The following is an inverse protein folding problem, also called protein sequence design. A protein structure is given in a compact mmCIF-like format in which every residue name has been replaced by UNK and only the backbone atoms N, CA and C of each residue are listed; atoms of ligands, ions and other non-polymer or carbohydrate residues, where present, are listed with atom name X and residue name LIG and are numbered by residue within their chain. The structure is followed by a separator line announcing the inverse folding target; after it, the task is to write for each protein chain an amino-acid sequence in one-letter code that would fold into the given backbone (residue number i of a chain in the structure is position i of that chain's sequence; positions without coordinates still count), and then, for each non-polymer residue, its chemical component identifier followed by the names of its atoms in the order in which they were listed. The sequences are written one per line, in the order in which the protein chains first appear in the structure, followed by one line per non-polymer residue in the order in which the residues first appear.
data_IF_601173845275
#
_entry.id   IF_601173845275
#
_cell.length_a   1.000
_cell.length_b   1.000
_cell.length_c   1.000
_cell.angle_alpha   90.00
_cell.angle_beta   90.00
_cell.angle_gamma   90.00
#
_symmetry.space_group_name_H-M   'P 1'
#
loop_
_entity.id
_entity.type
_entity.pdbx_description
1 polymer ?
#
# COMPACT_ATOMS: atom_id res chain seq x y z
N UNK A 1 -11.40 -18.72 14.75
CA UNK A 1 -11.54 -19.57 13.75
C UNK A 1 -11.11 -21.33 14.61
N UNK A 2 -10.15 -21.13 15.10
CA UNK A 2 -9.97 -22.58 15.55
C UNK A 2 -11.41 -23.30 15.81
N UNK A 3 -11.69 -22.62 17.04
CA UNK A 3 -12.95 -23.17 18.06
C UNK A 3 -14.09 -23.37 17.40
N UNK A 4 -14.56 -22.33 15.86
CA UNK A 4 -15.64 -23.33 15.09
C UNK A 4 -15.12 -23.88 14.45
N UNK A 5 -14.13 -24.19 13.99
CA UNK A 5 -13.82 -25.46 12.89
C UNK A 5 -14.27 -26.42 13.93
N UNK A 6 -13.54 -26.75 14.79
CA UNK A 6 -13.45 -28.15 16.12
C UNK A 6 -14.45 -28.30 16.13
N UNK A 7 -15.51 -27.03 16.53
CA UNK A 7 -17.09 -27.69 16.65
C UNK A 7 -17.83 -28.39 15.39
N UNK A 8 -17.31 -27.59 14.40
CA UNK A 8 -18.10 -28.18 13.35
C UNK A 8 -17.32 -29.52 12.85
N UNK A 9 -15.80 -29.87 13.42
CA UNK A 9 -15.68 -31.28 13.47
C UNK A 9 -16.25 -32.24 13.85
N UNK A 10 -16.51 -32.35 15.20
CA UNK A 10 -17.02 -32.47 16.21
C UNK A 10 -18.49 -32.82 15.69
N UNK A 11 -19.26 -32.31 15.43
CA UNK A 11 -20.73 -32.36 14.61
C UNK A 11 -20.62 -33.50 13.60
N UNK A 12 -19.85 -33.79 12.89
CA UNK A 12 -19.52 -34.96 11.93
C UNK A 12 -18.75 -36.02 12.64
N UNK A 13 -18.79 -36.09 13.52
CA UNK A 13 -17.86 -36.83 14.26
C UNK A 13 -16.30 -37.30 13.55
N UNK A 14 -15.55 -36.43 13.19
CA UNK A 14 -14.12 -36.15 12.80
C UNK A 14 -12.99 -34.95 13.39
N UNK A 15 -11.93 -34.93 13.20
CA UNK A 15 -10.93 -34.15 13.86
C UNK A 15 -10.59 -32.69 13.02
N UNK A 16 -10.61 -32.00 13.09
CA UNK A 16 -10.00 -30.64 12.53
C UNK A 16 -8.79 -30.27 13.10
N UNK A 17 -7.86 -29.90 12.70
CA UNK A 17 -6.68 -28.78 12.33
C UNK A 17 -6.54 -27.92 11.99
N UNK A 18 -5.78 -26.80 12.53
CA UNK A 18 -5.57 -25.39 11.36
C UNK A 18 -4.48 -25.23 11.50
N UNK A 19 -3.72 -24.63 10.78
CA UNK A 19 -2.62 -24.27 10.54
C UNK A 19 -2.94 -22.73 9.92
N UNK A 20 -2.61 -21.40 10.62
CA UNK A 20 -2.76 -20.35 10.38
C UNK A 20 -1.50 -19.85 10.35
N UNK A 21 -0.96 -19.19 8.86
CA UNK A 21 0.25 -18.77 8.48
C UNK A 21 0.00 -17.54 8.08
N UNK A 22 0.41 -16.67 8.57
CA UNK A 22 0.38 -14.60 8.70
C UNK A 22 1.50 -13.95 7.47
N UNK A 23 1.16 -14.34 6.55
CA UNK A 23 2.24 -13.98 5.27
C UNK A 23 2.46 -12.34 4.56
N UNK A 24 1.24 -11.65 5.53
CA UNK A 24 1.40 -10.26 5.11
C UNK A 24 0.51 -9.67 6.18
N UNK A 25 1.27 -8.17 6.57
CA UNK A 25 0.85 -7.32 7.66
C UNK A 25 -0.20 -5.98 6.68
N UNK A 26 -0.81 -5.62 8.01
CA UNK A 26 -1.55 -4.38 7.61
C UNK A 26 -0.91 -3.19 7.45
N UNK A 27 -1.04 -2.85 5.76
CA UNK A 27 -0.31 -1.57 5.27
C UNK A 27 -0.84 -0.50 5.64
N UNK A 28 -0.61 0.48 6.67
CA UNK A 28 -1.38 1.63 7.03
C UNK A 28 -0.32 2.79 7.04
N UNK A 29 -1.04 3.79 6.36
CA UNK A 29 -0.25 5.14 5.89
C UNK A 29 -0.54 5.66 7.25
N UNK A 30 1.02 6.15 7.93
CA UNK A 30 1.25 7.32 8.61
C UNK A 30 0.34 8.51 8.80
N UNK A 31 -0.68 8.71 9.96
CA UNK A 31 -1.06 10.23 9.27
C UNK A 31 -0.46 11.41 9.25
N UNK A 32 0.32 12.08 9.83
CA UNK A 32 1.49 12.90 9.82
C UNK A 32 2.33 12.97 8.65
N UNK A 33 3.11 12.17 8.41
CA UNK A 33 4.00 12.01 7.20
C UNK A 33 2.78 12.04 5.94
N UNK A 34 1.79 11.22 5.96
CA UNK A 34 1.11 11.39 4.90
C UNK A 34 0.43 12.72 4.35
N UNK A 35 0.08 13.44 5.19
CA UNK A 35 -0.70 14.98 5.56
C UNK A 35 0.65 15.92 4.87
N UNK A 36 1.68 15.41 5.36
CA UNK A 36 2.96 15.94 4.85
C UNK A 36 3.35 15.90 3.40
N UNK A 37 3.09 15.00 3.06
CA UNK A 37 3.11 13.87 1.73
C UNK A 37 2.45 14.80 0.81
N UNK A 38 1.16 14.82 0.81
CA UNK A 38 -0.13 15.52 0.27
C UNK A 38 0.45 16.60 -0.13
N UNK A 39 0.99 17.18 0.89
CA UNK A 39 1.12 18.93 1.01
C UNK A 39 1.78 18.89 -0.09
N UNK A 40 3.03 18.27 -0.42
CA UNK A 40 3.88 18.29 -1.46
C UNK A 40 3.68 17.85 -2.80
N UNK A 41 2.63 16.96 -2.58
CA UNK A 41 1.74 16.35 -4.27
C UNK A 41 1.20 17.49 -4.70
N UNK A 42 0.62 18.27 -3.98
CA UNK A 42 -0.41 19.59 -4.85
C UNK A 42 -0.03 20.21 -5.41
N UNK A 43 1.88 20.81 -4.95
CA UNK A 43 2.48 21.35 -6.12
C UNK A 43 2.69 20.95 -7.51
N UNK A 44 3.07 19.49 -7.46
CA UNK A 44 3.65 18.68 -8.24
C UNK A 44 2.42 18.40 -9.60
N UNK A 45 1.56 17.51 -8.81
CA UNK A 45 0.21 16.79 -9.60
C UNK A 45 -0.92 17.69 -9.90
N UNK A 46 -0.83 18.85 -9.45
CA UNK A 46 -2.48 20.28 -9.02
C UNK A 46 -3.25 18.79 -8.06
N UNK A 47 -4.00 19.95 -7.19
CA UNK A 47 -4.65 19.45 -6.22
C UNK A 47 -5.83 18.79 -6.80
N UNK A 48 -6.41 18.37 -8.22
CA UNK A 48 -7.26 17.55 -8.28
C UNK A 48 -6.82 16.41 -8.48
N UNK A 49 -5.96 16.09 -8.90
CA UNK A 49 -4.91 14.81 -9.22
C UNK A 49 -4.44 13.68 -8.35
N UNK A 50 -4.90 14.55 -6.82
CA UNK A 50 -4.87 13.54 -5.46
C UNK A 50 -6.38 13.13 -4.96
N UNK A 51 -6.11 12.47 -4.92
CA UNK A 51 -7.61 11.41 -4.42
C UNK A 51 -7.69 10.57 -3.35
N UNK A 52 -8.71 10.75 -2.52
CA UNK A 52 -8.45 9.29 -1.62
C UNK A 52 -8.78 8.22 -1.68
N UNK A 53 -7.52 6.94 -1.41
CA UNK A 53 -8.06 5.83 -2.28
C UNK A 53 -8.62 5.11 -0.93
N UNK A 54 -9.29 4.58 -1.33
CA UNK A 54 -10.13 3.06 -0.33
C UNK A 54 -9.38 2.69 0.00
N UNK A 55 -9.28 1.32 1.27
CA UNK A 55 -8.59 0.23 1.52
C UNK A 55 -8.67 -0.84 0.51
N UNK A 56 -8.12 -1.59 0.24
CA UNK A 56 -7.86 -2.27 -0.36
C UNK A 56 -7.47 -3.64 0.21
N UNK A 57 -8.37 -4.84 -0.29
CA UNK A 57 -7.46 -6.47 0.49
C UNK A 57 -6.47 -6.84 -0.32
N UNK A 58 -5.61 -6.59 -1.02
CA UNK A 58 -4.24 -6.58 -0.93
C UNK A 58 -2.95 -6.81 -0.44
N UNK A 59 -2.11 -7.81 -0.36
CA UNK A 59 -0.91 -8.18 0.47
C UNK A 59 0.32 -7.57 -0.24
N UNK A 60 0.85 -6.77 0.81
CA UNK A 60 1.75 -5.56 0.42
C UNK A 60 3.23 -5.62 1.39
N UNK A 61 4.23 -5.87 0.79
CA UNK A 61 5.68 -5.83 1.80
C UNK A 61 5.92 -5.06 2.23
N UNK A 62 5.45 -3.61 1.14
CA UNK A 62 6.31 -2.63 2.21
C UNK A 62 4.94 -2.73 3.65
N UNK A 63 4.02 -2.89 4.00
CA UNK A 63 3.21 -3.28 4.99
C UNK A 63 4.57 -3.64 6.52
N UNK A 64 5.68 -4.48 6.34
CA UNK A 64 6.59 -4.68 7.12
C UNK A 64 7.59 -3.44 7.73
N UNK A 65 7.91 -2.41 6.43
CA UNK A 65 8.26 -1.09 6.75
C UNK A 65 7.56 -0.07 7.62
N UNK A 66 5.98 -0.03 7.31
CA UNK A 66 5.04 0.82 7.78
C UNK A 66 5.21 0.20 9.14
N UNK A 67 5.44 -0.80 9.50
CA UNK A 67 5.33 -1.02 11.08
C UNK A 67 6.64 -0.56 11.91
N UNK A 68 7.38 -0.35 11.34
CA UNK A 68 8.90 0.20 11.77
C UNK A 68 9.44 1.78 11.68
N UNK A 69 8.65 2.39 10.85
CA UNK A 69 9.09 3.75 10.85
C UNK A 69 7.55 4.31 10.00
N UNK A 70 7.66 6.01 10.58
CA UNK A 70 6.39 6.85 9.81
C UNK A 70 6.40 6.81 8.24
N UNK A 71 5.85 6.16 7.55
CA UNK A 71 5.51 5.91 6.08
C UNK A 71 4.32 5.88 5.37
N UNK A 72 4.44 5.94 3.96
CA UNK A 72 2.86 5.92 2.91
C UNK A 72 3.58 5.29 2.18
N UNK A 73 2.33 4.48 2.06
CA UNK A 73 1.89 3.97 0.58
C UNK A 73 1.60 4.62 -0.51
N UNK A 74 2.07 4.35 -1.53
CA UNK A 74 0.63 5.78 -2.60
C UNK A 74 0.83 5.03 -3.66
N UNK A 75 -0.18 5.31 -4.42
CA UNK A 75 -0.53 4.45 -6.10
C UNK A 75 -0.75 5.66 -7.33
N UNK A 76 0.23 5.58 -7.91
CA UNK A 76 0.32 6.55 -8.76
C UNK A 76 -0.78 5.86 -10.52
N UNK A 77 -1.58 6.76 -10.51
CA UNK A 77 -2.69 6.22 -12.27
C UNK A 77 -1.64 6.51 -12.90
N UNK A 78 -2.04 5.67 -13.76
CA UNK A 78 -0.90 5.24 -14.61
C UNK A 78 -2.36 4.99 -16.07
N UNK A 79 -3.31 5.46 -15.93
CA UNK A 79 -4.57 5.52 -17.11
C UNK A 79 -5.13 4.23 -17.22
N UNK A 80 -6.69 4.88 -17.70
CA UNK A 80 -7.39 3.22 -18.11
C UNK A 80 -6.70 2.21 -19.18
N UNK A 81 -5.99 2.64 -19.85
CA UNK A 81 -5.36 2.14 -21.37
C UNK A 81 -4.51 0.82 -21.09
N UNK A 82 -3.65 0.86 -19.80
CA UNK A 82 -2.41 -0.02 -19.80
C UNK A 82 -2.89 -1.23 -18.75
N UNK A 83 -2.91 -2.26 -18.73
CA UNK A 83 -3.17 -3.49 -18.05
C UNK A 83 -3.04 -3.25 -16.65
N UNK A 84 -4.16 -4.05 -16.24
CA UNK A 84 -3.84 -4.24 -14.12
C UNK A 84 -2.38 -4.65 -14.26
N UNK A 85 -2.10 -4.88 -12.49
CA UNK A 85 -0.97 -5.01 -12.55
C UNK A 85 -0.53 -6.55 -12.61
N UNK A 86 0.15 -7.19 -12.18
CA UNK A 86 0.47 -8.82 -12.32
C UNK A 86 -0.36 -9.23 -13.58
N UNK A 87 -0.34 -8.31 -14.67
CA UNK A 87 -0.70 -8.94 -16.22
C UNK A 87 0.23 -9.10 -17.20
N UNK A 88 0.52 -10.20 -18.01
CA UNK A 88 1.31 -10.31 -19.08
C UNK A 88 1.27 -9.03 -19.80
N UNK A 89 0.55 -7.83 -19.87
CA UNK A 89 -0.09 -6.79 -21.06
C UNK A 89 0.09 -5.46 -19.93
N UNK A 90 0.62 -5.26 -18.88
CA UNK A 90 0.65 -4.25 -18.23
C UNK A 90 1.62 -3.44 -18.69
N UNK A 91 1.63 -2.17 -18.95
CA UNK A 91 2.31 -1.14 -19.30
C UNK A 91 1.82 0.01 -18.78
N UNK A 92 2.56 0.77 -18.64
CA UNK A 92 2.17 2.88 -18.08
C UNK A 92 2.44 3.67 -19.11
N UNK A 93 1.83 4.68 -18.95
CA UNK A 93 2.04 5.81 -19.71
C UNK A 93 3.35 6.39 -19.05
N UNK A 94 4.86 6.59 -19.63
CA UNK A 94 6.19 6.85 -19.47
C UNK A 94 5.65 8.61 -18.90
N UNK A 95 5.07 9.41 -19.29
CA UNK A 95 4.51 10.29 -18.69
C UNK A 95 4.00 10.84 -17.67
N UNK A 96 4.10 9.76 -16.27
CA UNK A 96 4.17 9.69 -15.42
C UNK A 96 5.24 9.70 -14.55
N UNK A 97 6.14 8.75 -15.12
CA UNK A 97 7.76 8.85 -14.30
C UNK A 97 7.98 10.45 -14.17
N UNK A 98 8.55 11.05 -14.37
CA UNK A 98 8.94 12.40 -14.42
C UNK A 98 8.17 13.20 -13.36
N UNK A 99 6.86 12.76 -13.10
CA UNK A 99 6.04 13.44 -11.68
C UNK A 99 6.29 12.59 -10.69
N UNK A 100 6.76 11.22 -10.87
CA UNK A 100 6.95 9.97 -9.87
C UNK A 100 8.24 10.93 -9.07
N UNK A 101 9.39 10.49 -10.10
CA UNK A 101 10.75 11.34 -9.87
C UNK A 101 10.45 12.22 -9.22
N UNK A 102 10.52 13.88 -9.76
CA UNK A 102 9.96 14.26 -8.69
C UNK A 102 9.42 14.74 -7.27
N UNK A 103 8.03 14.22 -7.32
CA UNK A 103 8.17 13.83 -6.11
C UNK A 103 8.96 13.11 -4.65
N UNK A 104 9.84 12.32 -5.11
CA UNK A 104 10.65 11.14 -4.60
C UNK A 104 11.74 12.65 -4.43
N UNK A 105 12.25 13.02 -5.13
CA UNK A 105 13.28 14.01 -5.17
C UNK A 105 12.69 15.26 -4.22
N UNK A 106 11.95 15.72 -4.52
CA UNK A 106 10.84 16.55 -3.45
C UNK A 106 10.54 15.96 -1.61
N UNK A 107 10.31 15.13 -1.61
CA UNK A 107 10.44 14.17 -0.59
C UNK A 107 11.95 14.31 0.17
N UNK A 108 12.65 13.80 -0.30
CA UNK A 108 14.47 13.50 -0.01
C UNK A 108 14.83 15.44 0.36
N UNK A 109 14.69 16.57 -0.72
CA UNK A 109 15.37 17.34 -0.16
C UNK A 109 13.69 18.32 1.18
N UNK A 110 12.55 18.33 1.33
CA UNK A 110 12.11 18.77 2.14
C UNK A 110 12.11 17.86 3.54
N UNK A 111 12.06 16.22 3.15
CA UNK A 111 12.24 15.72 4.70
C UNK A 111 13.24 15.22 4.87
N UNK A 112 13.86 16.07 6.15
CA UNK A 112 15.38 15.68 6.72
C UNK A 112 15.80 14.04 7.43
N UNK A 113 16.81 13.44 6.38
CA UNK A 113 16.76 12.33 6.94
C UNK A 113 17.22 12.37 8.48
N UNK A 114 16.64 11.83 9.60
CA UNK A 114 17.02 11.34 11.00
C UNK A 114 18.24 11.23 10.93
N UNK A 115 19.33 12.08 11.40
CA UNK A 115 20.68 11.60 12.12
C UNK A 115 20.65 10.09 12.13
N UNK A 116 21.30 9.44 11.83
CA UNK A 116 21.73 8.18 12.29
C UNK A 116 22.85 8.10 13.95
#
# INVERSE_FOLDING_TARGET
MEKKLSAIAEGFRCSAKMKYETYSRLCVNDEKFTGNLENLAVDIFSGKNIIDFHPVMGGEDFAFFSQKVPSAYLFIGIGDRYGTNHNNNFSIDEKVLPYTVNLFASLILNFPVPSL
#
